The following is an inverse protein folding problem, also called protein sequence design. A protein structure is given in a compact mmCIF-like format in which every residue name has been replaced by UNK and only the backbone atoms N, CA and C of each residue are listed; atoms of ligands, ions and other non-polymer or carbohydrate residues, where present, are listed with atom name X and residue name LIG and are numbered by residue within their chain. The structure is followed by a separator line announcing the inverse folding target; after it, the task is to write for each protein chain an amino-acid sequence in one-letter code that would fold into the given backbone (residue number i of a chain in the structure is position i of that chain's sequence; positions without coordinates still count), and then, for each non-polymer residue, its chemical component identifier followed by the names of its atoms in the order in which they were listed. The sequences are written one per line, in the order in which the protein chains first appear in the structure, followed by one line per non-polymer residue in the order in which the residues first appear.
data_IF_623161070148
#
_entry.id   IF_623161070148
#
_cell.length_a   1.000
_cell.length_b   1.000
_cell.length_c   1.000
_cell.angle_alpha   90.00
_cell.angle_beta   90.00
_cell.angle_gamma   90.00
#
_symmetry.space_group_name_H-M   'P 1'
#
loop_
_entity.id
_entity.type
_entity.pdbx_description
1 polymer ?
#
# COMPACT_ATOMS: atom_id res chain seq x y z
N UNK A 1 -1.90 19.39 -10.11
CA UNK A 1 -1.88 20.55 -9.19
C UNK A 1 -2.73 20.86 -7.80
N UNK A 2 -1.94 21.16 -6.78
CA UNK A 2 -2.49 21.00 -5.49
C UNK A 2 -3.87 21.70 -5.12
N UNK A 3 -4.85 21.47 -4.55
CA UNK A 3 -5.92 22.17 -3.79
C UNK A 3 -5.89 23.33 -3.30
N UNK A 4 -6.38 24.33 -3.29
CA UNK A 4 -6.27 25.86 -2.38
C UNK A 4 -5.88 25.05 -0.91
N UNK A 5 -6.40 24.27 -0.33
CA UNK A 5 -5.55 23.21 0.90
C UNK A 5 -4.43 23.23 0.84
N UNK A 6 -4.19 22.21 -0.12
CA UNK A 6 -2.97 21.74 -0.14
C UNK A 6 -2.26 22.93 -0.49
N UNK A 7 -2.04 23.73 -1.19
CA UNK A 7 -1.10 25.09 -1.22
C UNK A 7 -0.93 25.81 0.32
N UNK A 8 -1.88 25.94 0.99
CA UNK A 8 -1.77 26.52 2.11
C UNK A 8 -1.09 25.68 3.02
N UNK A 9 -1.33 24.55 3.22
CA UNK A 9 -0.40 22.97 4.07
C UNK A 9 1.11 23.64 3.45
N UNK A 10 1.52 23.07 2.43
CA UNK A 10 2.72 23.32 2.06
C UNK A 10 3.38 25.12 2.06
N UNK A 11 2.84 25.46 1.97
CA UNK A 11 3.05 27.10 2.53
C UNK A 11 3.33 27.11 3.65
N UNK A 12 2.49 26.28 5.18
CA UNK A 12 2.55 26.44 6.38
C UNK A 12 4.05 25.65 6.60
N UNK A 13 4.11 24.53 6.06
CA UNK A 13 5.32 23.73 6.18
C UNK A 13 6.70 24.24 5.84
N UNK A 14 6.88 25.11 4.69
CA UNK A 14 7.19 26.21 4.51
C UNK A 14 8.02 26.79 5.12
N UNK A 15 7.11 27.61 6.18
CA UNK A 15 7.36 28.30 7.15
C UNK A 15 8.26 28.31 8.63
N UNK A 16 7.35 26.87 8.81
CA UNK A 16 7.82 26.29 10.33
C UNK A 16 8.87 25.13 9.87
N UNK A 17 9.64 24.71 9.25
CA UNK A 17 10.47 24.04 9.08
C UNK A 17 10.45 23.02 9.93
N UNK A 18 9.58 21.68 9.54
CA UNK A 18 9.51 20.83 11.18
C UNK A 18 10.03 19.46 11.06
N UNK A 19 10.68 19.46 12.09
CA UNK A 19 11.76 18.13 11.69
C UNK A 19 11.37 16.94 11.66
N UNK A 20 9.66 16.64 11.80
CA UNK A 20 9.27 15.91 10.50
C UNK A 20 7.64 15.51 10.33
N UNK A 21 6.95 14.99 9.46
CA UNK A 21 5.80 15.28 9.32
C UNK A 21 5.15 14.05 9.51
N UNK A 22 3.88 13.91 10.12
CA UNK A 22 3.22 12.50 10.05
C UNK A 22 1.47 12.97 9.38
N UNK A 23 1.39 12.00 8.62
CA UNK A 23 0.06 11.81 7.71
C UNK A 23 -0.76 10.75 8.18
N UNK A 24 -1.74 10.85 9.23
CA UNK A 24 -2.11 9.52 10.15
C UNK A 24 -3.86 9.36 9.55
N UNK A 25 -3.78 7.99 9.03
CA UNK A 25 -5.49 8.11 8.82
C UNK A 25 -5.35 5.93 9.30
N UNK A 26 -6.69 5.26 8.02
CA UNK A 26 -6.97 4.34 8.82
C UNK A 26 -7.63 4.16 7.17
N UNK A 27 -6.96 2.72 6.60
CA UNK A 27 -7.68 2.23 5.59
C UNK A 27 -9.25 2.06 5.37
N UNK A 28 -9.70 1.91 3.82
CA UNK A 28 -10.93 2.10 3.86
C UNK A 28 -11.12 0.24 3.38
N UNK A 29 -10.70 -0.35 3.45
CA UNK A 29 -10.82 -1.70 3.44
C UNK A 29 -10.03 -2.46 5.36
N UNK A 30 -10.56 -3.48 5.35
CA UNK A 30 -9.28 -4.17 6.45
C UNK A 30 -8.37 -4.69 5.98
N UNK A 31 -7.35 -4.81 6.69
CA UNK A 31 -6.05 -4.85 6.99
C UNK A 31 -5.19 -4.23 7.72
N UNK A 32 -3.98 -5.07 8.18
CA UNK A 32 -3.35 -4.59 9.12
C UNK A 32 -2.51 -2.69 9.00
N UNK A 33 -1.69 -2.62 10.08
CA UNK A 33 -1.11 -1.25 9.90
C UNK A 33 -0.01 -1.26 9.25
N UNK A 34 0.51 -0.14 8.73
CA UNK A 34 1.70 -0.13 8.18
C UNK A 34 2.48 1.53 7.58
N UNK A 35 3.30 1.72 7.20
CA UNK A 35 3.82 3.14 7.08
C UNK A 35 3.77 3.08 5.48
N UNK A 36 3.71 4.53 4.80
CA UNK A 36 3.76 4.74 3.27
C UNK A 36 4.89 6.00 3.67
N UNK A 37 5.76 5.79 2.40
CA UNK A 37 6.78 6.80 2.27
C UNK A 37 7.40 7.18 0.98
N UNK A 38 8.24 7.95 0.24
CA UNK A 38 8.63 7.88 -1.21
C UNK A 38 10.23 7.80 -0.83
N UNK A 39 11.04 8.22 0.24
CA UNK A 39 12.56 7.65 0.85
C UNK A 39 12.32 7.00 1.88
N UNK A 40 13.36 6.49 1.32
CA UNK A 40 14.05 4.99 2.86
C UNK A 40 15.34 5.67 3.40
N UNK A 41 15.24 6.42 4.69
CA UNK A 41 16.21 6.76 5.23
C UNK A 41 15.92 5.98 6.51
N UNK A 42 16.85 6.22 7.78
CA UNK A 42 16.68 5.45 9.02
C UNK A 42 16.13 6.59 9.37
N UNK A 43 15.88 8.11 9.70
CA UNK A 43 15.04 8.75 9.69
C UNK A 43 13.08 8.44 9.44
N UNK A 44 13.49 7.91 8.29
CA UNK A 44 11.71 7.61 8.33
C UNK A 44 11.21 6.16 9.05
N UNK A 45 12.46 5.25 9.02
CA UNK A 45 11.89 4.13 9.65
C UNK A 45 12.11 4.19 11.08
N UNK A 46 12.82 5.10 11.55
CA UNK A 46 12.68 5.45 13.37
C UNK A 46 11.15 6.07 13.20
N UNK A 47 10.19 6.92 12.18
CA UNK A 47 9.19 7.54 11.99
C UNK A 47 8.53 6.36 12.20
N UNK A 48 8.37 5.33 11.50
CA UNK A 48 7.44 4.46 10.70
C UNK A 48 7.09 3.27 12.05
N UNK A 49 8.29 2.72 12.76
CA UNK A 49 8.93 2.34 14.14
C UNK A 49 7.67 2.56 15.29
N UNK A 50 7.75 3.55 15.28
CA UNK A 50 6.37 4.30 16.59
C UNK A 50 5.19 3.58 16.52
N UNK A 51 4.61 3.41 15.00
CA UNK A 51 3.13 3.01 14.82
C UNK A 51 3.00 1.37 14.28
N UNK A 52 4.30 1.15 13.61
CA UNK A 52 4.46 -0.48 13.38
C UNK A 52 5.94 -0.88 12.38
N UNK A 53 5.16 -2.27 12.43
CA UNK A 53 6.60 -2.92 11.80
C UNK A 53 7.00 -2.90 10.06
N UNK A 54 6.46 -2.92 9.38
CA UNK A 54 5.40 -2.28 8.11
C UNK A 54 6.04 -1.12 7.62
N UNK A 55 6.68 -1.05 6.07
CA UNK A 55 6.62 0.01 5.91
C UNK A 55 7.23 -0.16 4.03
N UNK A 56 5.86 0.74 3.27
CA UNK A 56 6.29 0.04 1.68
C UNK A 56 6.79 1.40 1.48
N UNK A 57 7.93 1.53 0.77
CA UNK A 57 8.66 2.65 0.02
C UNK A 57 7.79 2.53 -1.88
N UNK A 58 7.59 3.56 -2.21
CA UNK A 58 7.18 3.87 -3.26
C UNK A 58 7.32 5.32 -4.18
N UNK A 59 7.39 4.95 -5.50
CA UNK A 59 7.32 6.33 -6.35
C UNK A 59 6.33 6.98 -6.93
N UNK A 60 5.38 5.97 -6.49
CA UNK A 60 4.01 6.41 -7.01
C UNK A 60 3.59 8.17 -6.15
N UNK A 61 3.07 9.01 -7.18
CA UNK A 61 2.67 10.05 -6.89
C UNK A 61 0.88 10.27 -7.13
N UNK A 62 0.20 10.60 -6.08
CA UNK A 62 -1.03 10.55 -6.12
C UNK A 62 -1.32 12.13 -5.07
N UNK A 63 -0.68 13.10 -5.55
CA UNK A 63 -0.95 14.29 -4.57
C UNK A 63 -0.88 13.93 -3.62
N UNK A 64 -0.45 13.30 -2.67
CA UNK A 64 -0.76 12.95 -1.13
C UNK A 64 0.49 13.81 -0.53
N UNK A 65 0.33 14.16 1.03
CA UNK A 65 1.23 15.04 1.50
C UNK A 65 2.14 14.54 2.00
N UNK A 66 2.31 13.30 2.27
CA UNK A 66 4.12 12.79 2.05
C UNK A 66 4.85 13.06 1.03
N UNK A 67 4.26 13.67 -0.16
CA UNK A 67 4.86 13.88 -1.10
C UNK A 67 6.38 14.43 -1.02
N UNK A 68 5.62 15.57 -0.05
CA UNK A 68 6.99 16.32 0.76
C UNK A 68 7.99 15.83 0.84
N UNK A 69 7.78 14.83 1.43
CA UNK A 69 9.45 13.66 2.09
C UNK A 69 10.52 13.81 1.31
N UNK A 70 11.79 14.38 2.35
CA UNK A 70 12.88 14.26 1.36
C UNK A 70 13.86 14.06 2.58
N UNK A 71 15.20 13.91 2.15
CA UNK A 71 16.32 13.82 3.33
C UNK A 71 16.28 14.92 4.26
N UNK A 72 15.71 15.67 4.20
CA UNK A 72 15.53 16.62 5.73
C UNK A 72 14.35 16.41 6.06
N UNK A 73 13.15 16.77 5.23
CA UNK A 73 12.21 16.80 6.08
C UNK A 73 11.60 15.31 5.74
N UNK A 74 11.45 14.14 7.14
CA UNK A 74 11.06 12.97 7.06
C UNK A 74 9.48 12.89 7.13
N UNK A 75 9.19 12.81 6.02
CA UNK A 75 7.58 12.56 6.22
C UNK A 75 7.03 10.86 5.41
N UNK A 76 6.04 10.38 6.40
CA UNK A 76 5.70 9.03 6.00
C UNK A 76 3.86 9.90 6.22
N UNK A 77 3.30 8.73 5.79
CA UNK A 77 1.64 8.48 5.86
C UNK A 77 1.94 7.11 6.96
N UNK A 78 0.97 7.09 7.98
CA UNK A 78 1.06 5.84 8.61
C UNK A 78 -0.65 5.60 8.40
N UNK A 79 -1.14 4.44 7.97
CA UNK A 79 -2.01 3.53 8.31
C UNK A 79 -2.02 2.53 8.92
N UNK A 80 -2.86 3.19 10.18
CA UNK A 80 -3.65 2.29 11.27
C UNK A 80 -4.03 1.36 11.27
N UNK A 81 -4.35 0.77 9.95
CA UNK A 81 -5.78 -0.24 9.91
C UNK A 81 -6.64 0.13 9.12
N UNK A 82 -7.74 -1.35 9.07
CA UNK A 82 -8.89 -0.79 8.82
C UNK A 82 -10.04 0.44 9.50
N UNK A 83 -10.24 0.79 9.01
CA UNK A 83 -11.54 2.13 9.32
C UNK A 83 -12.77 1.64 10.53
N UNK A 84 -12.82 0.23 10.35
CA UNK A 84 -13.48 -0.11 11.19
C UNK A 84 -13.11 -1.36 12.59
N UNK A 85 -11.55 -1.03 12.22
CA UNK A 85 -10.88 -1.82 13.16
C UNK A 85 -10.57 -1.26 14.92
N UNK A 86 -10.96 -1.56 15.49
CA UNK A 86 -10.85 -1.28 17.04
C UNK A 86 -9.17 -0.89 17.00
N UNK A 87 -8.83 -2.34 16.34
CA UNK A 87 -7.13 -2.01 17.11
C UNK A 87 -6.74 -0.67 15.98
N UNK A 88 -6.79 -0.25 15.26
CA UNK A 88 -6.54 0.88 14.32
C UNK A 88 -6.21 2.22 15.37
N UNK A 89 -7.38 2.46 16.03
CA UNK A 89 -7.46 3.43 17.13
C UNK A 89 -6.63 3.26 18.27
N UNK A 90 -5.65 2.15 18.50
CA UNK A 90 -5.03 1.95 19.65
C UNK A 90 -4.17 1.95 18.97
N UNK A 91 -3.50 1.54 17.78
CA UNK A 91 -1.82 1.98 16.90
C UNK A 91 -2.09 3.57 16.62
N UNK A 92 -3.31 4.02 16.17
CA UNK A 92 -3.23 5.39 16.20
C UNK A 92 -2.19 6.39 17.83
N UNK A 93 -3.26 5.80 18.90
CA UNK A 93 -2.63 6.64 19.73
C UNK A 93 -1.64 5.93 20.74
N UNK A 94 -1.04 4.61 20.50
CA UNK A 94 -0.03 4.29 20.95
C UNK A 94 1.32 4.97 19.98
N UNK A 95 1.05 4.86 19.14
CA UNK A 95 2.51 5.83 17.94
C UNK A 95 2.58 6.89 18.04
N UNK A 96 1.57 8.08 18.65
CA UNK A 96 1.35 9.28 19.04
C UNK A 96 1.80 9.62 20.04
N UNK A 97 1.42 9.02 21.20
CA UNK A 97 1.85 8.92 22.83
C UNK A 97 3.54 8.62 22.51
N UNK A 98 4.22 7.88 21.92
CA UNK A 98 5.63 7.75 21.16
C UNK A 98 6.42 8.84 20.84
N UNK A 99 5.73 9.25 19.44
CA UNK A 99 5.80 10.36 19.07
C UNK A 99 6.15 11.03 19.58
N UNK A 100 5.25 11.41 20.79
CA UNK A 100 5.26 13.00 21.14
C UNK A 100 6.01 12.99 22.63
N UNK A 101 6.21 11.53 23.36
CA UNK A 101 6.99 11.70 24.36
C UNK A 101 8.21 11.54 24.24
N UNK A 102 8.93 11.05 22.71
CA UNK A 102 10.15 10.96 22.44
C UNK A 102 11.04 12.09 22.64
N UNK A 103 12.00 11.79 23.51
CA UNK A 103 13.15 13.03 23.50
C UNK A 103 13.95 13.71 22.35
N UNK A 104 14.04 12.31 21.36
CA UNK A 104 14.40 12.54 20.14
C UNK A 104 14.12 11.10 19.52
N UNK A 105 13.59 11.73 18.22
CA UNK A 105 12.67 11.13 17.11
C UNK A 105 14.12 10.31 16.55
N UNK A 106 14.90 10.73 16.35
CA UNK A 106 16.13 9.80 15.48
C UNK A 106 17.42 9.24 16.30
N UNK A 107 16.94 9.44 17.49
CA UNK A 107 17.74 8.77 18.30
C UNK A 107 18.94 7.05 17.75
N UNK A 108 19.40 6.75 17.85
CA UNK A 108 19.94 5.40 16.99
C UNK A 108 19.49 4.19 17.57
N UNK A 109 17.85 3.89 17.11
CA UNK A 109 17.14 2.52 17.75
C UNK A 109 18.12 1.35 17.41
N UNK A 110 18.23 0.41 18.06
CA UNK A 110 18.51 -1.09 17.85
C UNK A 110 17.70 -1.25 16.47
N UNK A 111 18.75 -2.03 15.56
CA UNK A 111 17.86 -2.65 14.56
C UNK A 111 16.64 -3.94 15.60
N UNK A 112 15.51 -3.51 15.09
CA UNK A 112 14.45 -4.37 15.32
C UNK A 112 14.73 -5.65 14.86
N UNK A 113 14.01 -6.74 15.71
CA UNK A 113 14.30 -7.95 15.08
C UNK A 113 13.72 -8.77 14.06
N UNK A 114 12.71 -7.68 13.65
CA UNK A 114 11.39 -7.61 12.42
C UNK A 114 11.38 -6.10 12.08
N UNK A 115 11.31 -5.92 11.15
CA UNK A 115 11.06 -4.54 10.39
C UNK A 115 10.72 -4.44 8.63
N UNK A 116 9.42 -4.88 8.28
CA UNK A 116 9.70 -5.45 6.69
C UNK A 116 9.43 -4.26 6.17
N UNK A 117 9.84 -3.72 4.51
CA UNK A 117 9.83 -3.16 3.72
C UNK A 117 9.91 -3.37 2.53
N UNK A 118 8.73 -3.68 1.67
CA UNK A 118 8.34 -3.48 0.82
C UNK A 118 8.18 -2.50 -0.32
N UNK A 119 9.38 -2.76 -1.82
CA UNK A 119 9.62 -1.29 -2.20
C UNK A 119 8.72 -1.29 -3.59
N UNK A 120 8.38 -0.36 -4.42
CA UNK A 120 8.03 -0.07 -5.90
C UNK A 120 6.34 -1.02 -5.87
N UNK A 121 5.58 -0.83 -5.09
CA UNK A 121 4.52 -1.53 -5.28
C UNK A 121 3.75 -1.60 -6.53
N UNK A 122 2.88 -2.02 -7.63
CA UNK A 122 2.12 -2.38 -8.76
C UNK A 122 1.22 -1.50 -8.16
N UNK A 123 0.13 -0.85 -9.22
CA UNK A 123 -1.00 -0.88 -8.80
C UNK A 123 -1.72 -1.34 -9.91
N UNK A 124 -2.63 -2.48 -9.41
CA UNK A 124 -3.81 -3.44 -10.12
C UNK A 124 -5.02 -2.60 -10.61
N UNK A 125 -4.87 -1.65 -11.38
CA UNK A 125 -6.31 -0.93 -11.66
C UNK A 125 -7.14 -1.53 -13.10
N UNK A 126 -8.60 -1.32 -12.53
CA UNK A 126 -9.50 -1.93 -13.64
C UNK A 126 -9.83 -0.80 -14.53
N UNK A 127 -10.19 -1.47 -16.01
CA UNK A 127 -10.89 -0.16 -17.02
C UNK A 127 -12.30 0.40 -16.36
N UNK A 128 -12.73 1.37 -16.47
CA UNK A 128 -13.13 2.13 -16.31
C UNK A 128 -14.95 1.41 -16.54
N UNK A 129 -14.79 0.96 -17.30
CA UNK A 129 -16.33 0.64 -17.89
C UNK A 129 -15.91 -0.87 -17.15
N UNK A 130 -15.49 -1.37 -16.65
CA UNK A 130 -15.74 -2.99 -16.03
C UNK A 130 -17.01 -3.44 -15.28
N UNK A 131 -17.71 -4.17 -15.71
CA UNK A 131 -18.63 -4.72 -14.89
C UNK A 131 -18.05 -5.52 -13.14
N UNK A 132 -17.72 -5.08 -12.25
CA UNK A 132 -16.94 -5.69 -11.01
C UNK A 132 -18.32 -6.13 -10.23
N UNK A 133 -17.93 -7.63 -9.61
CA UNK A 133 -18.98 -7.78 -8.92
C UNK A 133 -18.12 -8.90 -8.21
N UNK A 134 -18.46 -8.75 -6.25
CA UNK A 134 -17.79 -9.36 -5.52
C UNK A 134 -18.96 -10.56 -5.30
N UNK A 135 -18.12 -11.96 -5.28
CA UNK A 135 -18.97 -13.34 -5.05
C UNK A 135 -18.19 -14.50 -5.58
N UNK A 136 -18.32 -15.54 -4.70
CA UNK A 136 -18.01 -16.87 -5.21
C UNK A 136 -18.50 -17.41 -6.21
N UNK A 137 -19.33 -17.23 -6.72
CA UNK A 137 -19.57 -17.67 -8.16
C UNK A 137 -20.32 -16.35 -8.97
N UNK A 138 -20.36 -16.44 -10.17
CA UNK A 138 -20.41 -15.41 -11.21
C UNK A 138 -21.90 -14.80 -11.35
N UNK A 139 -22.20 -13.99 -11.59
CA UNK A 139 -23.72 -14.11 -11.85
C UNK A 139 -24.12 -14.16 -13.34
N UNK A 140 -23.02 -13.89 -14.02
CA UNK A 140 -22.91 -14.21 -15.80
C UNK A 140 -22.68 -12.76 -16.11
N UNK A 141 -23.55 -11.35 -15.62
CA UNK A 141 -23.00 -10.44 -16.35
C UNK A 141 -21.86 -9.18 -15.70
N UNK A 142 -21.00 -10.53 -14.79
CA UNK A 142 -19.74 -9.61 -14.38
C UNK A 142 -18.93 -9.42 -15.42
N UNK A 143 -17.72 -8.25 -15.86
CA UNK A 143 -16.09 -8.83 -15.97
C UNK A 143 -15.30 -9.50 -15.95
N UNK A 144 -15.72 -9.03 -14.15
CA UNK A 144 -14.59 -9.49 -13.04
C UNK A 144 -15.09 -9.77 -11.58
N UNK A 145 -15.08 -11.31 -11.31
CA UNK A 145 -15.52 -11.56 -10.39
C UNK A 145 -14.32 -12.06 -9.22
N UNK A 146 -14.75 -10.98 -8.08
CA UNK A 146 -13.51 -10.82 -6.96
C UNK A 146 -14.03 -11.74 -6.04
N UNK A 147 -13.21 -12.88 -5.27
CA UNK A 147 -13.44 -12.68 -3.92
C UNK A 147 -13.87 -12.23 -2.96
N UNK A 148 -15.48 -12.15 -2.00
CA UNK A 148 -15.33 -11.56 -1.12
C UNK A 148 -14.62 -11.12 0.14
N UNK A 149 -13.34 -12.35 0.32
CA UNK A 149 -12.31 -12.85 0.94
C UNK A 149 -11.25 -11.72 0.73
N UNK A 150 -11.02 -10.88 0.11
CA UNK A 150 -9.92 -10.79 -0.73
C UNK A 150 -9.02 -10.12 0.15
N UNK A 151 -9.69 -8.94 0.50
CA UNK A 151 -8.96 -7.94 1.56
C UNK A 151 -8.53 -8.90 3.05
N UNK A 152 -8.98 -9.95 3.17
CA UNK A 152 -7.77 -10.82 3.83
C UNK A 152 -6.91 -11.54 3.33
N UNK A 153 -6.20 -11.09 2.42
CA UNK A 153 -4.69 -11.36 1.86
C UNK A 153 -4.02 -9.92 2.03
N UNK A 154 -4.66 -9.44 2.60
CA UNK A 154 -3.71 -7.23 2.67
C UNK A 154 -2.67 -8.02 3.92
N UNK A 155 -1.34 -7.59 2.82
CA UNK A 155 -0.21 -7.82 3.84
C UNK A 155 0.12 -9.80 4.00
N UNK A 156 -0.58 -10.79 3.29
CA UNK A 156 -0.61 -11.87 2.54
C UNK A 156 -0.15 -12.71 1.94
N UNK A 157 0.85 -13.33 1.72
CA UNK A 157 1.52 -14.10 0.32
C UNK A 157 0.07 -14.95 -0.62
N UNK A 158 0.28 -14.46 -1.66
CA UNK A 158 -0.90 -14.89 -2.68
C UNK A 158 0.39 -15.66 -3.32
N UNK A 159 0.42 -16.72 -3.92
CA UNK A 159 0.67 -17.41 -4.76
C UNK A 159 0.04 -18.03 -6.14
N UNK A 160 0.61 -19.06 -7.31
CA UNK A 160 -0.38 -19.49 -8.14
C UNK A 160 -1.12 -20.53 -7.72
N UNK A 161 -1.71 -20.60 -7.24
CA UNK A 161 -2.69 -21.56 -6.53
C UNK A 161 -3.96 -20.57 -5.50
N UNK A 162 -2.99 -19.66 -5.59
CA UNK A 162 -4.61 -18.70 -4.94
C UNK A 162 -5.66 -18.36 -6.02
N UNK A 163 -7.07 -18.04 -6.14
CA UNK A 163 -7.72 -17.68 -7.03
C UNK A 163 -8.15 -15.99 -6.88
N UNK A 164 -7.34 -15.22 -7.78
CA UNK A 164 -7.42 -14.10 -7.11
C UNK A 164 -9.05 -13.00 -8.03
N UNK A 165 -9.21 -13.21 -8.93
CA UNK A 165 -10.38 -13.15 -9.79
C UNK A 165 -10.85 -14.31 -10.66
N UNK A 166 -12.24 -14.69 -11.04
CA UNK A 166 -13.08 -15.12 -12.33
C UNK A 166 -12.88 -14.12 -13.57
N UNK A 167 -12.81 -14.83 -14.39
CA UNK A 167 -12.88 -13.53 -15.69
C UNK A 167 -14.03 -14.44 -16.50
N UNK A 168 -15.23 -12.98 -17.27
CA UNK A 168 -16.02 -14.02 -18.25
C UNK A 168 -15.70 -13.49 -19.42
N UNK A 169 -14.41 -12.84 -19.48
CA UNK A 169 -13.38 -13.11 -21.13
C UNK A 169 -12.77 -13.71 -21.21
N UNK A 170 -12.21 -14.44 -22.20
CA UNK A 170 -11.24 -15.27 -22.13
C UNK A 170 -9.59 -14.88 -22.47
N UNK A 171 -9.90 -13.49 -21.68
CA UNK A 171 -8.75 -12.62 -21.68
C UNK A 171 -8.76 -11.94 -20.13
N UNK A 172 -7.71 -10.92 -19.92
CA UNK A 172 -7.32 -9.94 -19.15
C UNK A 172 -7.32 -8.65 -19.56
N UNK A 173 -7.93 -8.27 -20.60
CA UNK A 173 -7.99 -6.70 -21.35
C UNK A 173 -8.43 -6.24 -20.37
N UNK A 174 -9.80 -6.03 -19.11
CA UNK A 174 -10.07 -5.36 -17.93
C UNK A 174 -9.33 -4.75 -17.23
N UNK A 175 -7.77 -5.48 -16.92
CA UNK A 175 -7.24 -5.46 -16.10
C UNK A 175 -5.81 -4.38 -16.81
N UNK A 176 -5.40 -3.75 -16.10
CA UNK A 176 -4.17 -2.75 -16.11
C UNK A 176 -3.33 -2.51 -15.28
N UNK A 177 -2.01 -3.09 -15.46
CA UNK A 177 -0.98 -2.76 -14.55
C UNK A 177 0.10 -2.20 -14.97
N UNK A 178 0.60 -0.91 -14.92
CA UNK A 178 1.95 -0.25 -15.66
C UNK A 178 3.20 -0.04 -14.82
N UNK A 179 4.35 -0.05 -15.37
CA UNK A 179 4.93 0.65 -14.47
C UNK A 179 5.18 1.85 -14.28
N UNK A 180 6.13 2.65 -13.22
CA UNK A 180 6.92 4.05 -13.62
C UNK A 180 6.91 4.85 -14.99
N UNK A 181 6.97 4.15 -16.00
CA UNK A 181 6.59 4.58 -17.86
C UNK A 181 5.92 4.42 -18.10
N UNK A 182 4.97 3.86 -17.93
CA UNK A 182 3.73 3.64 -18.18
C UNK A 182 3.46 2.17 -18.98
N UNK A 183 4.59 1.20 -18.87
CA UNK A 183 4.30 -0.05 -19.80
C UNK A 183 3.37 -0.94 -19.17
N UNK A 184 2.84 -1.33 -20.35
CA UNK A 184 2.01 -2.51 -19.24
C UNK A 184 2.81 -3.71 -19.11
N UNK A 185 2.17 -4.28 -17.75
CA UNK A 185 3.06 -4.94 -16.90
C UNK A 185 2.39 -6.35 -16.36
N UNK A 186 0.52 -6.66 -16.64
CA UNK A 186 -0.14 -6.66 -16.06
C UNK A 186 0.32 -8.61 -16.54
N UNK A 187 1.21 -8.68 -17.99
CA UNK A 187 1.52 -10.23 -18.00
C UNK A 187 2.33 -10.97 -17.63
N UNK A 188 3.40 -9.98 -17.35
CA UNK A 188 4.58 -10.41 -16.08
C UNK A 188 3.91 -11.28 -14.69
N UNK A 189 2.98 -10.35 -13.99
CA UNK A 189 3.00 -10.72 -12.80
C UNK A 189 1.51 -11.84 -12.77
N UNK A 190 0.10 -12.04 -13.65
CA UNK A 190 -0.86 -12.80 -13.80
C UNK A 190 -0.72 -13.44 -14.76
N UNK A 191 -1.45 -14.79 -14.90
CA UNK A 191 -2.07 -15.58 -15.94
C UNK A 191 -3.46 -15.49 -15.94
N UNK A 192 -3.99 -16.00 -17.29
CA UNK A 192 -5.55 -16.62 -17.31
C UNK A 192 -5.33 -17.77 -17.27
N UNK A 193 -6.06 -18.92 -16.57
CA UNK A 193 -6.15 -20.10 -16.39
C UNK A 193 -7.58 -20.70 -16.36
N UNK A 194 -8.01 -20.83 -17.05
CA UNK A 194 -9.44 -21.84 -17.51
C UNK A 194 -10.55 -21.14 -16.57
N UNK A 195 -10.68 -19.66 -16.86
CA UNK A 195 -11.93 -18.71 -16.26
C UNK A 195 -11.29 -18.12 -15.36
N UNK A 196 -10.20 -18.30 -14.98
CA UNK A 196 -9.59 -17.52 -13.50
C UNK A 196 -8.30 -16.37 -13.75
N UNK A 197 -8.18 -15.46 -13.13
CA UNK A 197 -6.73 -14.88 -12.85
C UNK A 197 -5.99 -15.50 -11.34
N UNK A 198 -4.97 -15.99 -11.70
CA UNK A 198 -3.78 -16.29 -10.95
C UNK A 198 -2.75 -15.54 -11.08
N UNK A 199 -1.77 -15.33 -9.94
CA UNK A 199 -0.39 -14.66 -9.78
C UNK A 199 0.62 -15.59 -10.62
N UNK A 200 1.33 -15.74 -11.40
CA UNK A 200 2.27 -16.05 -11.98
C UNK A 200 4.00 -16.29 -10.91
N UNK A 201 3.72 -15.79 -9.97
CA UNK A 201 4.25 -15.62 -8.97
C UNK A 201 4.26 -15.25 -7.71
N UNK A 202 4.71 -15.45 -6.44
CA UNK A 202 4.62 -15.18 -4.93
C UNK A 202 4.56 -13.80 -5.09
N UNK A 203 3.05 -13.39 -4.51
CA UNK A 203 3.05 -11.42 -4.62
C UNK A 203 2.59 -11.37 -3.18
N UNK A 204 3.05 -10.21 -2.73
CA UNK A 204 2.61 -9.60 -1.28
C UNK A 204 1.40 -8.29 -1.37
N UNK A 205 -0.49 -8.93 -1.17
CA UNK A 205 -0.81 -7.36 -1.66
C UNK A 205 -0.97 -6.33 -0.61
N UNK A 206 -1.78 -5.78 -0.99
CA UNK A 206 -1.50 -4.25 -0.16
C UNK A 206 -3.24 -3.60 -0.54
N UNK A 207 -4.01 -3.01 0.37
CA UNK A 207 -5.53 -2.80 0.31
C UNK A 207 -5.79 -2.55 -0.79
N UNK A 208 -6.02 -3.79 -1.15
CA UNK A 208 -7.43 -4.58 -1.36
C UNK A 208 -8.35 -4.41 -0.90
N UNK A 209 -9.62 -4.15 -1.72
CA UNK A 209 -10.36 -3.55 -1.27
C UNK A 209 -11.83 -4.18 -2.11
N UNK A 210 -13.23 -4.78 -1.15
CA UNK A 210 -14.22 -5.45 -1.56
C UNK A 210 -15.35 -3.71 -2.01
N UNK A 211 -14.88 -2.57 -1.94
CA UNK A 211 -15.81 -1.11 -2.63
C UNK A 211 -15.50 -1.01 -4.14
N UNK A 212 -16.30 -1.38 -4.69
CA UNK A 212 -16.64 -1.50 -6.12
C UNK A 212 -16.08 -0.18 -6.82
N UNK A 213 -17.02 0.49 -6.07
CA UNK A 213 -16.21 2.09 -6.49
C UNK A 213 -14.91 2.37 -6.23
N UNK A 214 -14.44 2.24 -5.28
CA UNK A 214 -12.76 2.77 -5.07
C UNK A 214 -12.13 1.52 -5.99
N UNK A 215 -12.29 0.33 -6.13
CA UNK A 215 -11.55 -0.45 -6.93
C UNK A 215 -11.85 -0.53 -8.49
N UNK A 216 -13.17 0.51 -8.88
CA UNK A 216 -12.81 0.56 -10.49
C UNK A 216 -12.17 2.32 -10.38
N UNK A 217 -12.60 3.12 -9.54
CA UNK A 217 -12.22 4.82 -9.73
C UNK A 217 -10.73 4.62 -9.48
N UNK A 218 -9.71 4.18 -8.58
CA UNK A 218 -8.84 3.98 -7.93
C UNK A 218 -7.87 2.97 -8.57
N UNK A 219 -7.80 1.55 -7.78
CA UNK A 219 -7.22 0.65 -8.11
C UNK A 219 -7.93 -0.59 -7.15
N UNK A 220 -8.04 -1.76 -7.57
CA UNK A 220 -8.64 -3.14 -7.01
C UNK A 220 -7.41 -3.28 -5.53
N UNK A 221 -5.93 -3.34 -5.83
CA UNK A 221 -5.12 -3.76 -4.86
C UNK A 221 -3.71 -3.11 -5.41
N UNK A 222 -3.09 -2.93 -4.41
CA UNK A 222 -1.17 -2.68 -4.31
C UNK A 222 -0.89 -4.03 -4.35
N UNK A 223 0.28 -4.01 -5.05
CA UNK A 223 1.21 -5.44 -4.80
C UNK A 223 2.99 -5.27 -4.98
N UNK A 224 3.31 -5.97 -4.48
CA UNK A 224 4.96 -6.38 -4.69
C UNK A 224 5.08 -7.61 -4.83
N UNK A 225 6.02 -8.13 -5.75
CA UNK A 225 6.84 -9.51 -6.05
C UNK A 225 7.50 -9.91 -3.74
N UNK A 226 6.82 -11.22 -3.84
CA UNK A 226 7.73 -11.46 -2.61
C UNK A 226 8.63 -11.99 -2.59
N UNK A 227 10.01 -11.37 -2.73
CA UNK A 227 10.99 -11.63 -2.74
C UNK A 227 11.05 -12.25 -1.32
N UNK A 228 11.44 -13.02 -0.98
CA UNK A 228 12.04 -13.58 0.68
C UNK A 228 13.30 -12.53 1.00
N UNK A 229 12.74 -11.17 1.92
CA UNK A 229 14.08 -10.48 1.53
C UNK A 229 13.93 -10.16 3.34
N UNK A 230 14.93 -11.15 3.68
CA UNK A 230 15.26 -11.03 5.06
C UNK A 230 16.62 -10.27 5.18
N UNK A 231 16.95 -9.09 5.58
CA UNK A 231 17.95 -8.41 5.18
C UNK A 231 18.59 -8.72 6.55
N UNK A 232 18.87 -9.83 6.67
CA UNK A 232 20.18 -10.14 7.72
C UNK A 232 21.44 -9.40 8.03
N UNK A 233 21.76 -8.84 9.32
CA UNK A 233 22.46 -7.76 9.44
C UNK A 233 24.03 -8.39 8.95
N UNK A 234 24.66 -7.33 7.88
CA UNK A 234 25.97 -7.26 7.65
C UNK A 234 26.42 -6.38 6.47
N UNK A 235 27.42 -4.88 6.84
CA UNK A 235 28.10 -4.64 6.15
C UNK A 235 27.81 -4.04 4.70
N UNK A 236 28.37 -2.08 5.02
CA UNK A 236 28.09 -1.73 3.82
C UNK A 236 29.71 -1.82 2.93
N UNK A 237 29.43 -1.85 1.22
CA UNK A 237 30.53 -1.78 0.36
C UNK A 237 31.87 -1.25 0.91
#
# INVERSE_FOLDING_TARGET
MPSRGGQRALAYLDLVQPESLLDIHNTSGAGPDFAVTLTDTDRHRALAQLFTHRMIVTNLRMGALMEVSNQRLPAITVECGGAQDPVADRTAYAGLCRYLCCDNLFATLPAPSLFEIYEQPFRMELRADTQLEYSEIPSGNADICIPPEIENYNFGKIDQHHLLARLNAEDMSKIDVRDDKGTQKRDDFFEYRDGALFARQPLRLFMATTRADIAISDCLFYFVQDKHYQRGTGEPP
#
